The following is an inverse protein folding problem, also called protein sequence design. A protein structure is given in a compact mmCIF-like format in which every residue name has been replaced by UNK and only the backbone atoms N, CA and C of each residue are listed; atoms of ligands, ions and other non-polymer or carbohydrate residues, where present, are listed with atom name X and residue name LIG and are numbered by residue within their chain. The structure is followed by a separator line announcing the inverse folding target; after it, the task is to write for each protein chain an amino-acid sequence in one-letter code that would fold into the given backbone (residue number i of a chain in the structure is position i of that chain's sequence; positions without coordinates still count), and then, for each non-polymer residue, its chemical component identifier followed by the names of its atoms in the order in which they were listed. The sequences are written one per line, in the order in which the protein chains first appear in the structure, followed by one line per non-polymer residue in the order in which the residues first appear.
data_IF_592851450361
#
_entry.id   IF_592851450361
#
_cell.length_a   1.000
_cell.length_b   1.000
_cell.length_c   1.000
_cell.angle_alpha   90.00
_cell.angle_beta   90.00
_cell.angle_gamma   90.00
#
_symmetry.space_group_name_H-M   'P 1'
#
loop_
_entity.id
_entity.type
_entity.pdbx_description
1 polymer ?
#
# COMPACT_ATOMS: atom_id res chain seq x y z
N UNK A 1 -6.72 -18.19 0.48
CA UNK A 1 -6.41 -18.76 -0.81
C UNK A 1 -6.64 -17.40 -2.12
N UNK A 2 -7.38 -16.42 -2.32
CA UNK A 2 -7.37 -15.13 -3.00
C UNK A 2 -5.89 -14.32 -2.88
N UNK A 3 -5.95 -14.12 -1.13
CA UNK A 3 -4.72 -12.80 -0.68
C UNK A 3 -3.83 -13.35 -1.51
N UNK A 4 -3.04 -14.74 -1.37
CA UNK A 4 -1.95 -15.63 -1.81
C UNK A 4 -1.41 -15.09 -3.56
N UNK A 5 -2.67 -15.49 -4.17
CA UNK A 5 -2.53 -14.95 -5.51
C UNK A 5 -2.36 -13.60 -5.58
N UNK A 6 -2.89 -12.83 -4.99
CA UNK A 6 -2.98 -11.17 -4.88
C UNK A 6 -1.39 -10.97 -4.88
N UNK A 7 -0.93 -11.50 -3.34
CA UNK A 7 0.47 -11.43 -2.96
C UNK A 7 1.11 -12.02 -3.53
N UNK A 8 1.20 -13.06 -4.78
CA UNK A 8 2.24 -13.11 -5.74
C UNK A 8 1.94 -12.23 -6.71
N UNK A 9 1.29 -11.80 -7.62
CA UNK A 9 1.41 -10.51 -8.40
C UNK A 9 1.70 -9.40 -8.49
N UNK A 10 1.19 -8.79 -6.61
CA UNK A 10 1.33 -7.91 -6.15
C UNK A 10 3.51 -7.72 -6.23
N UNK A 11 3.91 -9.04 -5.61
CA UNK A 11 5.35 -8.89 -5.31
C UNK A 11 6.04 -8.82 -6.88
N UNK A 12 5.46 -9.67 -7.61
CA UNK A 12 6.03 -9.65 -9.24
C UNK A 12 6.23 -8.14 -9.63
N UNK A 13 4.62 -7.46 -9.54
CA UNK A 13 4.72 -6.05 -10.32
C UNK A 13 6.12 -5.49 -9.48
N UNK A 14 5.85 -5.24 -7.93
CA UNK A 14 7.02 -4.88 -7.46
C UNK A 14 8.30 -5.12 -7.51
N UNK A 15 8.82 -6.19 -7.78
CA UNK A 15 10.30 -6.65 -8.17
C UNK A 15 10.50 -6.23 -9.69
N UNK A 16 9.42 -6.26 -10.66
CA UNK A 16 9.38 -5.84 -11.77
C UNK A 16 9.36 -3.97 -11.98
N UNK A 17 8.49 -3.36 -12.10
CA UNK A 17 8.19 -2.25 -12.02
C UNK A 17 8.81 -1.51 -11.18
N UNK A 18 9.21 -1.58 -10.02
CA UNK A 18 9.91 -0.11 -9.08
C UNK A 18 11.34 -0.38 -9.76
N UNK A 19 11.98 -1.29 -10.04
CA UNK A 19 13.59 -0.90 -10.51
C UNK A 19 13.44 -0.19 -11.64
N UNK A 20 12.16 -0.75 -12.61
CA UNK A 20 12.39 -0.09 -14.02
C UNK A 20 12.18 1.69 -13.46
N UNK A 21 10.93 1.98 -12.94
CA UNK A 21 10.59 3.20 -12.53
C UNK A 21 11.88 3.92 -11.23
N UNK A 22 12.71 3.09 -11.06
CA UNK A 22 14.03 3.65 -10.13
C UNK A 22 13.10 4.22 -8.66
N UNK A 23 12.10 3.38 -8.30
CA UNK A 23 11.26 3.75 -7.05
C UNK A 23 12.46 2.43 -5.99
N UNK A 24 12.11 3.02 -4.87
CA UNK A 24 12.74 2.39 -3.92
C UNK A 24 11.36 1.62 -3.51
N UNK A 25 11.89 -0.32 -3.13
CA UNK A 25 11.09 -1.00 -2.64
C UNK A 25 10.54 -0.90 -1.39
N UNK A 26 9.63 -1.38 -0.88
CA UNK A 26 9.06 -1.57 -0.09
C UNK A 26 9.21 -2.72 0.80
N UNK A 27 10.20 -2.62 1.84
CA UNK A 27 10.50 -3.20 2.88
C UNK A 27 9.02 -4.05 3.39
N UNK A 28 8.43 -5.74 2.94
CA UNK A 28 7.74 -6.13 3.10
C UNK A 28 7.55 -6.94 4.79
N UNK A 29 8.49 -6.98 5.33
CA UNK A 29 8.81 -6.95 7.20
C UNK A 29 8.49 -5.86 8.06
N UNK A 30 8.23 -4.32 7.24
CA UNK A 30 7.95 -3.33 8.23
C UNK A 30 6.19 -3.80 8.38
N UNK A 31 5.37 -4.32 7.43
CA UNK A 31 4.12 -4.62 7.48
C UNK A 31 3.82 -6.10 7.79
N UNK A 32 4.12 -6.84 7.23
CA UNK A 32 3.84 -8.14 8.07
C UNK A 32 4.19 -8.86 9.38
N UNK A 33 2.97 -8.71 10.11
CA UNK A 33 3.95 -9.21 11.49
C UNK A 33 2.98 -9.89 12.24
N UNK A 34 3.66 -11.68 12.68
CA UNK A 34 3.02 -12.65 12.95
C UNK A 34 3.61 -13.12 14.21
N UNK A 35 3.22 -12.47 15.28
CA UNK A 35 3.57 -12.90 16.99
C UNK A 35 2.85 -13.23 17.79
N UNK A 36 1.72 -12.91 17.77
CA UNK A 36 0.64 -13.38 18.35
C UNK A 36 0.32 -14.95 18.30
N UNK A 37 0.81 -15.82 17.88
CA UNK A 37 0.72 -17.18 18.05
C UNK A 37 1.46 -17.46 18.97
N UNK A 38 2.48 -16.66 19.61
CA UNK A 38 3.44 -17.40 20.39
C UNK A 38 2.45 -16.93 22.14
N UNK A 39 1.46 -16.56 21.91
CA UNK A 39 0.63 -16.29 23.15
C UNK A 39 0.07 -17.66 23.83
N UNK A 40 0.31 -17.86 24.81
CA UNK A 40 0.01 -19.43 25.44
C UNK A 40 -1.38 -19.63 25.70
N UNK A 41 -2.33 -18.19 25.80
CA UNK A 41 -3.51 -18.28 26.45
C UNK A 41 -4.44 -18.97 25.22
N UNK A 42 -3.97 -18.66 23.70
CA UNK A 42 -4.72 -18.48 22.78
C UNK A 42 -4.98 -20.36 22.32
N UNK A 43 -6.21 -20.92 22.02
CA UNK A 43 -6.45 -22.04 21.68
C UNK A 43 -6.23 -21.87 20.40
N UNK A 44 -5.84 -23.35 19.97
CA UNK A 44 -4.91 -23.86 18.50
C UNK A 44 -5.46 -23.17 17.09
N UNK A 45 -7.11 -23.37 17.33
CA UNK A 45 -7.74 -22.10 15.96
C UNK A 45 -7.55 -21.01 16.23
N UNK A 46 -7.95 -19.84 17.40
CA UNK A 46 -7.52 -18.91 17.91
C UNK A 46 -6.39 -18.28 17.38
N UNK A 47 -5.26 -19.37 17.04
CA UNK A 47 -3.75 -18.74 17.00
C UNK A 47 -3.85 -18.52 15.47
N UNK A 48 -4.63 -20.05 14.66
CA UNK A 48 -4.76 -19.83 12.72
C UNK A 48 -5.55 -18.52 12.62
N UNK A 49 -6.53 -18.15 13.67
CA UNK A 49 -7.40 -16.92 12.58
C UNK A 49 -6.55 -15.77 13.12
N UNK A 50 -6.07 -15.65 14.32
CA UNK A 50 -4.96 -14.70 14.35
C UNK A 50 -3.61 -14.29 13.33
N UNK A 51 -3.37 -15.60 13.22
CA UNK A 51 -2.09 -15.92 12.00
C UNK A 51 -2.60 -15.10 10.33
N UNK A 52 -3.96 -15.62 9.98
CA UNK A 52 -4.90 -15.33 9.15
C UNK A 52 -5.11 -13.69 8.78
N UNK A 53 -5.50 -13.28 9.94
CA UNK A 53 -5.85 -12.13 10.20
C UNK A 53 -4.61 -11.08 10.31
N UNK A 54 -3.47 -11.12 11.00
CA UNK A 54 -1.95 -10.60 11.15
C UNK A 54 -1.58 -10.73 9.32
N UNK A 55 -1.51 -11.48 8.75
CA UNK A 55 -0.75 -11.44 7.34
C UNK A 55 -2.03 -10.71 6.45
N UNK A 56 -3.16 -10.85 6.47
CA UNK A 56 -4.21 -10.54 5.70
C UNK A 56 -4.17 -9.16 5.63
N UNK A 57 -4.41 -8.35 7.29
CA UNK A 57 -4.26 -7.02 6.92
C UNK A 57 -2.55 -6.37 6.75
N UNK A 58 -1.74 -7.11 6.97
CA UNK A 58 -0.38 -6.54 7.23
C UNK A 58 0.25 -6.20 5.33
N UNK A 59 -0.33 -7.74 4.63
CA UNK A 59 -0.31 -8.09 3.33
C UNK A 59 -1.30 -6.75 2.86
N UNK A 60 -2.42 -6.40 3.17
CA UNK A 60 -2.80 -5.57 2.07
C UNK A 60 -2.51 -3.67 2.28
N UNK A 61 -2.01 -3.88 3.82
CA UNK A 61 -1.36 -2.46 3.98
C UNK A 61 0.05 -2.11 3.51
N UNK A 62 0.94 -3.61 2.95
CA UNK A 62 2.04 -3.34 2.15
C UNK A 62 1.80 -3.06 0.73
N UNK A 63 0.84 -3.91 0.29
CA UNK A 63 0.01 -3.59 -0.76
C UNK A 63 -0.65 -2.51 -1.77
N UNK A 64 -1.56 -1.70 -0.18
CA UNK A 64 -1.48 0.01 -0.38
C UNK A 64 -0.79 0.45 -0.60
N UNK A 65 0.81 -0.10 0.25
CA UNK A 65 1.81 1.43 0.27
C UNK A 65 2.80 1.09 -1.08
N UNK A 66 2.81 -0.18 -1.56
CA UNK A 66 3.39 -0.41 -3.82
C UNK A 66 2.03 0.20 -4.31
N UNK A 67 1.04 0.57 -3.98
CA UNK A 67 0.43 1.35 -5.02
C UNK A 67 0.46 2.88 -4.99
N UNK A 68 0.26 3.12 -3.59
CA UNK A 68 0.65 4.64 -3.03
C UNK A 68 1.91 5.09 -3.56
N UNK A 69 3.17 4.16 -3.72
CA UNK A 69 4.58 4.68 -4.38
C UNK A 69 4.15 4.89 -5.78
N UNK A 70 3.10 3.94 -6.50
CA UNK A 70 3.34 3.89 -7.80
C UNK A 70 2.58 5.13 -8.10
N UNK A 71 1.13 5.18 -7.71
CA UNK A 71 0.43 6.44 -7.75
C UNK A 71 1.49 7.76 -7.63
N UNK A 72 2.01 7.91 -6.66
CA UNK A 72 2.97 9.49 -6.30
C UNK A 72 3.86 9.79 -7.32
N UNK A 73 4.69 8.28 -8.45
CA UNK A 73 4.78 8.25 -9.23
C UNK A 73 4.21 8.87 -10.50
N UNK A 74 3.01 8.37 -11.04
CA UNK A 74 2.52 8.51 -12.22
C UNK A 74 1.64 9.35 -11.92
N UNK A 75 0.58 10.14 -10.85
CA UNK A 75 0.02 10.71 -10.40
C UNK A 75 0.40 11.59 -9.54
N UNK A 76 0.88 13.05 -9.01
CA UNK A 76 0.97 13.37 -7.99
C UNK A 76 -0.63 14.28 -7.27
N UNK A 77 -1.62 14.20 -7.91
CA UNK A 77 -2.82 15.28 -7.79
C UNK A 77 -3.91 14.35 -6.80
N UNK A 78 -4.35 15.40 -5.63
CA UNK A 78 -5.65 14.85 -4.89
C UNK A 78 -7.01 14.39 -6.06
N UNK A 79 -7.31 13.13 -5.31
CA UNK A 79 -8.85 13.51 -5.68
C UNK A 79 -9.94 14.53 -5.60
N UNK A 80 -10.84 15.15 -5.81
CA UNK A 80 -12.09 15.48 -5.82
C UNK A 80 -12.57 15.12 -4.10
N UNK A 81 -12.23 16.61 -3.72
CA UNK A 81 -13.32 16.14 -2.17
C UNK A 81 -14.72 16.30 -2.36
N UNK A 82 -15.27 15.02 -1.67
CA UNK A 82 -17.10 15.43 -1.52
C UNK A 82 -17.26 13.80 -1.33
N UNK A 83 -18.32 13.47 -1.46
CA UNK A 83 -19.29 12.35 -1.67
C UNK A 83 -18.87 11.03 -0.45
N UNK A 84 -18.27 11.37 0.80
CA UNK A 84 -17.99 10.40 1.59
C UNK A 84 -16.70 9.82 1.42
N UNK A 85 -15.61 10.40 0.25
CA UNK A 85 -14.87 9.53 -0.12
C UNK A 85 -13.44 9.80 1.40
N UNK A 86 -12.99 8.37 1.16
CA UNK A 86 -11.74 8.06 2.08
C UNK A 86 -10.70 8.90 1.35
N UNK A 87 -10.38 9.87 1.79
CA UNK A 87 -8.97 9.86 1.16
C UNK A 87 -7.82 9.22 1.69
N UNK A 88 -6.61 8.44 0.98
CA UNK A 88 -5.37 8.09 1.58
C UNK A 88 -4.37 9.18 1.86
N UNK A 89 -3.91 8.65 2.88
CA UNK A 89 -2.75 9.29 3.94
C UNK A 89 -1.91 9.96 2.50
N UNK A 90 -1.13 9.18 2.41
CA UNK A 90 -0.04 9.36 1.21
C UNK A 90 -0.21 10.50 0.29
N UNK A 91 -1.57 11.31 0.02
CA UNK A 91 -2.37 12.08 -0.62
C UNK A 91 -1.83 13.80 -0.01
N UNK A 92 -1.37 13.62 0.91
CA UNK A 92 -1.06 14.93 1.84
C UNK A 92 -0.13 15.69 0.98
N UNK A 93 1.02 14.55 -0.13
CA UNK A 93 2.01 15.48 -0.17
C UNK A 93 1.56 16.11 -1.68
N UNK A 94 0.61 15.52 -2.32
CA UNK A 94 -0.05 15.57 -3.70
C UNK A 94 -0.61 17.01 -4.13
N UNK A 95 -0.89 17.50 -5.36
CA UNK A 95 -0.91 18.68 -5.64
C UNK A 95 -2.57 19.13 -5.60
N UNK A 96 -3.45 19.81 -5.17
CA UNK A 96 -4.84 19.85 -4.95
C UNK A 96 -5.51 19.65 -6.35
N UNK A 97 -6.92 19.15 -6.35
CA UNK A 97 -7.55 18.90 -7.78
C UNK A 97 -7.98 20.25 -8.23
N UNK A 98 -7.42 20.14 -9.27
CA UNK A 98 -7.98 21.30 -10.54
C UNK A 98 -7.06 22.48 -10.23
N UNK A 99 -5.30 22.20 -9.83
CA UNK A 99 -4.47 23.31 -9.14
C UNK A 99 -3.47 22.60 -10.76
N UNK A 100 -3.79 23.32 -12.06
CA UNK A 100 -2.87 23.59 -13.04
C UNK A 100 -1.60 23.97 -13.17
N UNK A 101 -1.78 25.78 -12.30
CA UNK A 101 -0.59 25.87 -11.87
C UNK A 101 0.52 25.11 -10.71
N UNK A 102 -0.08 25.26 -10.34
CA UNK A 102 1.15 23.66 -9.28
C UNK A 102 1.13 22.98 -9.73
N UNK A 103 0.63 22.06 -10.78
CA UNK A 103 0.87 20.55 -11.92
C UNK A 103 1.94 21.59 -12.82
N UNK A 104 1.92 22.29 -13.77
CA UNK A 104 3.04 22.56 -14.51
C UNK A 104 3.82 23.31 -13.79
N UNK A 105 3.85 24.04 -12.45
CA UNK A 105 5.14 24.53 -12.04
C UNK A 105 6.12 23.13 -11.33
N UNK A 106 5.49 21.92 -11.28
CA UNK A 106 6.41 21.02 -10.25
C UNK A 106 6.58 19.87 -11.59
N UNK A 107 5.46 19.73 -12.68
CA UNK A 107 6.25 18.55 -13.54
C UNK A 107 6.44 19.12 -15.18
N UNK A 108 6.26 20.63 -15.56
CA UNK A 108 6.74 20.84 -16.88
C UNK A 108 7.65 20.88 -16.19
N UNK A 109 9.36 20.78 -17.31
CA UNK A 109 9.96 20.62 -17.54
C UNK A 109 10.70 21.38 -18.50
#
# INVERSE_FOLDING_TARGET
IPLIFLDLFAELYHHICFPVYGLKRVRRADYIRIDRQRLSYLRFFDKVNCMYCGYANGFLAYASEIAARTEAYWCGIKHQQGGGFHAPKHHDAFIRYGDERAFRRRYDR
#
